data_IF_162516666896
#
_entry.id   IF_162516666896
#
_cell.length_a   1.000
_cell.length_b   1.000
_cell.length_c   1.000
_cell.angle_alpha   90.00
_cell.angle_beta   90.00
_cell.angle_gamma   90.00
#
_symmetry.space_group_name_H-M   'P 1'
#
loop_
_entity.id
_entity.type
_entity.pdbx_description
1 polymer ?
#
# COMPACT_ATOMS: atom_id res chain seq x y z
N UNK A 1 -11.09 12.08 -5.15
CA UNK A 1 -10.92 10.36 -5.55
C UNK A 1 -11.49 9.33 -4.63
N UNK A 2 -12.32 8.73 -5.26
CA UNK A 2 -13.11 7.71 -4.67
C UNK A 2 -11.83 6.67 -3.95
N UNK A 3 -11.84 6.07 -2.24
CA UNK A 3 -11.08 5.24 -2.10
C UNK A 3 -10.55 4.18 -3.43
N UNK A 4 -11.72 3.78 -3.71
CA UNK A 4 -11.14 1.97 -4.85
C UNK A 4 -10.42 2.74 -5.98
N UNK A 5 -9.86 4.32 -6.03
CA UNK A 5 -8.91 5.13 -7.35
C UNK A 5 -7.51 4.88 -6.84
N UNK A 6 -7.50 5.18 -5.39
CA UNK A 6 -6.45 5.06 -4.77
C UNK A 6 -5.57 3.42 -4.63
N UNK A 7 -6.64 2.52 -4.10
CA UNK A 7 -6.97 1.29 -3.83
C UNK A 7 -5.96 0.49 -4.97
N UNK A 8 -6.83 0.52 -6.14
CA UNK A 8 -6.18 0.37 -7.10
C UNK A 8 -4.94 0.51 -7.82
N UNK A 9 -4.73 2.05 -7.53
CA UNK A 9 -3.15 3.10 -7.78
C UNK A 9 -2.21 2.08 -7.08
N UNK A 10 -1.94 1.89 -5.70
CA UNK A 10 -1.32 1.37 -4.58
C UNK A 10 -1.04 0.05 -4.98
N UNK A 11 -2.18 -0.92 -5.49
CA UNK A 11 -1.92 -2.35 -5.44
C UNK A 11 -1.50 -2.67 -6.50
N UNK A 12 -1.38 -2.08 -8.08
CA UNK A 12 -0.66 -1.78 -8.49
C UNK A 12 0.65 -1.50 -8.89
N UNK A 13 1.20 -0.25 -8.39
CA UNK A 13 2.07 0.01 -7.97
C UNK A 13 2.80 -0.79 -7.35
N UNK A 14 2.72 -1.73 -6.15
CA UNK A 14 3.26 -2.59 -5.28
C UNK A 14 3.15 -4.21 -6.17
N UNK A 15 2.24 -3.82 -7.25
CA UNK A 15 2.28 -5.44 -7.65
C UNK A 15 3.59 -5.16 -9.21
N UNK A 16 3.36 -3.99 -9.49
CA UNK A 16 4.98 -3.46 -10.53
C UNK A 16 5.86 -3.07 -9.59
N UNK A 17 6.02 -2.99 -8.36
CA UNK A 17 7.39 -2.69 -7.52
C UNK A 17 8.70 -3.50 -7.34
N UNK A 18 9.90 -3.83 -7.53
CA UNK A 18 10.84 -4.34 -7.22
C UNK A 18 10.46 -5.46 -6.46
N UNK A 19 10.86 -6.75 -6.66
CA UNK A 19 10.99 -8.05 -6.05
C UNK A 19 11.20 -7.59 -4.43
N UNK A 20 12.18 -6.54 -4.01
CA UNK A 20 12.77 -6.02 -3.19
C UNK A 20 11.14 -5.67 -1.96
N UNK A 21 10.32 -5.53 -3.08
CA UNK A 21 9.33 -4.59 -2.50
C UNK A 21 9.24 -2.73 -2.56
N UNK A 22 8.08 -1.82 -2.20
CA UNK A 22 8.11 -0.78 -2.11
C UNK A 22 8.63 0.01 -0.67
N UNK A 23 9.67 0.51 -1.14
CA UNK A 23 9.81 2.14 -0.53
C UNK A 23 9.61 3.19 -0.20
N UNK A 24 10.57 3.66 0.34
CA UNK A 24 9.35 5.23 1.21
C UNK A 24 8.59 6.04 -0.42
N UNK A 25 9.29 5.81 -1.54
CA UNK A 25 9.00 6.29 -2.92
C UNK A 25 7.45 5.96 -2.96
N UNK A 26 6.92 5.48 -2.51
CA UNK A 26 5.07 4.89 -2.61
C UNK A 26 4.30 6.45 -1.54
N UNK A 27 5.23 6.54 -1.05
CA UNK A 27 4.47 7.79 0.32
C UNK A 27 5.36 9.60 -0.27
N UNK A 28 6.34 9.30 -1.04
CA UNK A 28 7.16 10.44 -1.88
C UNK A 28 6.14 10.96 -2.44
N UNK A 29 6.00 10.14 -3.46
CA UNK A 29 5.33 10.28 -5.21
C UNK A 29 3.82 10.99 -4.74
N UNK A 30 3.42 10.67 -4.06
CA UNK A 30 1.73 10.52 -3.89
C UNK A 30 1.92 12.20 -3.12
N UNK A 31 0.40 13.18 -3.43
CA UNK A 31 0.47 14.07 -2.58
C UNK A 31 -1.12 14.18 -1.51
N UNK A 32 -0.55 13.06 -0.62
CA UNK A 32 -1.30 12.41 0.15
C UNK A 32 -0.64 11.30 0.52
N UNK A 33 0.12 11.31 1.60
CA UNK A 33 1.00 10.68 2.27
C UNK A 33 0.22 9.77 3.37
N UNK A 34 -0.32 10.30 4.02
CA UNK A 34 -1.70 9.97 4.96
C UNK A 34 -3.03 9.10 3.93
N UNK A 35 -3.31 9.48 2.79
CA UNK A 35 -4.44 8.93 2.08
C UNK A 35 -3.69 7.52 1.71
N UNK A 36 -2.54 7.48 1.36
CA UNK A 36 -1.82 6.35 0.91
C UNK A 36 -1.77 5.02 2.04
N UNK A 37 -1.38 6.22 3.39
CA UNK A 37 -1.10 4.92 4.49
C UNK A 37 -2.05 4.35 5.13
N UNK A 38 -3.10 5.28 5.01
CA UNK A 38 -4.73 4.97 5.51
C UNK A 38 -5.07 3.43 4.40
N UNK A 39 -4.50 3.65 3.23
CA UNK A 39 -4.75 2.96 2.06
C UNK A 39 -3.92 1.36 2.29
N UNK A 40 -2.49 1.51 2.25
CA UNK A 40 -1.72 0.72 3.00
C UNK A 40 -1.97 -0.56 4.51
N UNK A 41 -2.63 0.57 5.38
CA UNK A 41 -2.85 0.17 6.38
C UNK A 41 -4.79 -0.87 6.14
N UNK A 42 -5.37 -0.67 5.78
CA UNK A 42 -6.57 -1.22 5.28
C UNK A 42 -6.21 -2.86 4.36
N UNK A 43 -5.00 -1.96 3.48
CA UNK A 43 -4.49 -3.72 3.33
C UNK A 43 -4.19 -4.98 3.84
N UNK A 44 -3.17 -4.12 4.78
CA UNK A 44 -2.95 -4.73 5.85
C UNK A 44 -3.71 -5.55 6.53
N UNK A 45 -4.79 -4.64 6.64
CA UNK A 45 -5.99 -5.65 7.87
C UNK A 45 -6.53 -6.36 6.82
N UNK A 46 -6.57 -6.23 5.81
CA UNK A 46 -7.46 -7.33 4.88
C UNK A 46 -6.32 -8.32 4.40
N UNK A 47 -5.13 -9.06 5.17
CA UNK A 47 -4.31 -9.93 4.75
C UNK A 47 -3.41 -9.46 3.45
N UNK A 48 -3.03 -8.81 2.66
CA UNK A 48 -2.93 -8.33 1.44
C UNK A 48 -1.48 -7.63 1.41
N UNK A 49 -1.16 -7.64 2.70
CA UNK A 49 0.64 -7.04 2.81
C UNK A 49 1.22 -8.57 3.30
N UNK A 50 2.11 -8.75 2.66
CA UNK A 50 2.73 -9.86 3.53
C UNK A 50 4.31 -9.51 4.37
N UNK A 51 4.95 -8.47 4.11
CA UNK A 51 6.57 -8.04 4.23
C UNK A 51 6.28 -6.68 4.52
N UNK A 52 6.20 -6.20 5.84
CA UNK A 52 6.17 -4.49 6.18
C UNK A 52 4.97 -4.32 6.51
N UNK A 53 4.85 -2.72 7.14
CA UNK A 53 3.65 -2.38 7.71
C UNK A 53 3.14 -1.46 8.13
N UNK A 54 2.35 -0.89 8.26
CA UNK A 54 1.90 0.82 8.20
C UNK A 54 1.01 0.99 9.36
N UNK A 55 1.73 1.86 10.36
CA UNK A 55 0.54 2.19 11.53
C UNK A 55 0.78 3.21 11.36
N UNK A 56 -0.52 4.35 11.22
CA UNK A 56 -1.42 5.04 11.68
C UNK A 56 -1.74 5.65 13.29
N UNK A 57 -1.18 6.88 13.70
CA UNK A 57 -1.34 6.53 15.35
C UNK A 57 -1.89 7.85 15.35
N UNK A 58 -3.05 7.85 16.62
CA UNK A 58 -3.85 8.99 17.01
C UNK A 58 -3.39 9.92 16.34
N UNK A 59 -1.87 10.60 17.04
CA UNK A 59 -1.72 11.88 16.49
C UNK A 59 -1.23 12.28 15.16
N UNK A 60 -2.24 11.10 14.15
CA UNK A 60 -1.27 11.55 12.59
C UNK A 60 -0.53 11.49 12.08
N UNK A 61 0.61 10.57 13.02
CA UNK A 61 1.87 9.78 12.92
C UNK A 61 1.63 9.13 12.06
N UNK A 62 2.49 9.20 10.58
CA UNK A 62 2.19 7.19 9.88
C UNK A 62 3.83 7.14 9.92
N UNK A 63 3.82 5.61 10.47
CA UNK A 63 5.17 5.04 10.68
C UNK A 63 4.95 3.42 9.19
N UNK A 64 5.94 3.37 8.50
CA UNK A 64 5.84 2.59 7.46
C UNK A 64 7.01 2.28 7.65
N UNK A 65 7.20 0.44 7.73
CA UNK A 65 7.98 -0.24 7.85
C UNK A 65 8.15 -1.10 7.06
N UNK A 66 9.51 -0.41 5.93
CA UNK A 66 9.81 -0.77 4.53
C UNK A 66 10.86 -1.81 4.49
N UNK A 67 10.58 -2.89 3.59
CA UNK A 67 10.03 -3.01 2.43
C UNK A 67 8.73 -3.42 3.02
N UNK A 68 7.55 -2.90 1.67
CA UNK A 68 6.41 -3.29 1.71
C UNK A 68 5.69 -4.42 0.55
N UNK A 69 5.93 -5.02 0.69
CA UNK A 69 5.37 -6.77 0.25
C UNK A 69 3.80 -7.04 0.12
N UNK A 70 3.33 -7.57 -1.39
CA UNK A 70 1.97 -8.00 -1.19
C UNK A 70 2.04 -9.33 -0.78
N UNK A 71 1.40 -9.73 0.05
CA UNK A 71 1.26 -11.58 0.01
C UNK A 71 0.45 -11.46 -1.66
N UNK A 72 0.24 -13.30 -1.56
CA UNK A 72 -0.15 -13.93 -2.65
C UNK A 72 -1.74 -13.61 -2.46
N UNK A 73 -2.66 -13.07 -2.01
CA UNK A 73 -4.04 -13.00 -1.92
C UNK A 73 -3.69 -11.15 -2.38
N UNK A 74 -3.06 -10.09 -1.26
CA UNK A 74 -2.17 -8.63 -2.57
C UNK A 74 -2.11 -8.61 -4.27
N UNK A 75 -1.22 -9.82 -4.60
CA UNK A 75 -0.99 -9.86 -5.63
C UNK A 75 -2.16 -10.25 -6.59
N UNK A 76 -2.60 -11.17 -6.45
CA UNK A 76 -4.02 -11.62 -6.75
C UNK A 76 -5.02 -10.17 -6.64
N UNK A 77 -5.43 -9.56 -6.06
CA UNK A 77 -6.09 -8.19 -5.53
C UNK A 77 -5.57 -7.23 -6.68
N UNK A 78 -4.40 -7.24 -6.82
CA UNK A 78 -4.10 -5.91 -7.25
C UNK A 78 -3.39 -6.49 -9.07
N UNK A 79 -3.53 -7.88 -8.92
CA UNK A 79 -4.10 -8.23 -11.07
C UNK A 79 -5.41 -8.00 -11.02
N UNK A 80 -6.42 -8.41 -10.74
CA UNK A 80 -7.83 -7.93 -10.55
C UNK A 80 -7.80 -6.78 -10.76
N UNK A 81 -6.80 -5.52 -10.07
CA UNK A 81 -7.70 -4.21 -10.48
C UNK A 81 -6.59 -3.75 -11.47
N UNK A 82 -5.90 -4.13 -12.14
CA UNK A 82 -4.94 -3.98 -13.77
C UNK A 82 -5.71 -4.03 -14.32
N UNK A 83 -6.70 -5.42 -14.65
CA UNK A 83 -7.66 -6.05 -15.55
C UNK A 83 -8.96 -5.53 -15.91
#
# INVERSE_FOLDING_TARGET
MSNDALKTEVLTRLLHAHPEGLGKEVLDNYRGEKAVAGMLKTLQEAGLIHDGSVAVSSDHQISVHYPIKLSAAGVEAARRAEG
#
